data_IF_531675267615
#
_entry.id   IF_531675267615
#
_cell.length_a   1.000
_cell.length_b   1.000
_cell.length_c   1.000
_cell.angle_alpha   90.00
_cell.angle_beta   90.00
_cell.angle_gamma   90.00
#
_symmetry.space_group_name_H-M   'P 1'
#
loop_
_entity.id
_entity.type
_entity.pdbx_description
1 polymer ?
#
# COMPACT_ATOMS: atom_id res chain seq x y z
N UNK A 1 -19.84 12.32 -7.69
CA UNK A 1 -20.25 11.14 -7.15
C UNK A 1 -19.34 9.87 -7.46
N UNK A 2 -18.39 9.63 -6.74
CA UNK A 2 -17.52 8.28 -7.36
C UNK A 2 -18.26 7.75 -8.10
N UNK A 3 -17.96 7.19 -9.57
CA UNK A 3 -18.61 5.61 -9.94
C UNK A 3 -17.76 4.72 -9.84
N UNK A 4 -18.06 3.52 -9.19
CA UNK A 4 -18.07 2.36 -9.65
C UNK A 4 -16.23 2.29 -9.33
N UNK A 5 -16.10 1.54 -7.96
CA UNK A 5 -14.81 1.30 -7.12
C UNK A 5 -14.59 -0.05 -8.55
N UNK A 6 -13.40 -0.04 -8.97
CA UNK A 6 -12.94 -1.29 -9.61
C UNK A 6 -12.10 -1.68 -8.49
N UNK A 7 -12.19 -2.42 -7.48
CA UNK A 7 -11.47 -3.17 -6.89
C UNK A 7 -11.30 -5.08 -7.61
N UNK A 8 -10.63 -5.31 -8.06
CA UNK A 8 -10.32 -6.30 -8.57
C UNK A 8 -9.59 -7.50 -7.68
N UNK A 9 -10.69 -8.09 -7.16
CA UNK A 9 -10.54 -9.50 -6.60
C UNK A 9 -10.55 -10.37 -7.71
N UNK A 10 -9.44 -11.22 -7.39
CA UNK A 10 -9.16 -12.18 -8.62
C UNK A 10 -9.40 -13.65 -7.77
N UNK A 11 -9.69 -13.50 -6.37
CA UNK A 11 -10.35 -14.73 -5.57
C UNK A 11 -11.32 -13.89 -4.79
N UNK A 12 -12.32 -15.27 -4.42
CA UNK A 12 -13.03 -14.62 -3.50
C UNK A 12 -12.63 -14.76 -1.66
N UNK A 13 -11.62 -15.24 -1.93
CA UNK A 13 -10.98 -15.81 -0.60
C UNK A 13 -9.70 -14.78 0.44
N UNK A 14 -9.59 -13.76 -0.11
CA UNK A 14 -9.08 -12.17 0.37
C UNK A 14 -9.73 -11.75 1.41
N UNK A 15 -9.72 -11.78 2.85
CA UNK A 15 -10.20 -10.75 3.92
C UNK A 15 -9.94 -9.59 4.22
N UNK A 16 -10.70 -8.85 3.28
CA UNK A 16 -10.17 -7.11 3.87
C UNK A 16 -11.35 -7.32 5.33
N UNK A 17 -10.27 -7.38 6.60
CA UNK A 17 -10.93 -7.30 8.30
C UNK A 17 -10.94 -5.86 8.72
N UNK A 18 -12.18 -5.35 8.86
CA UNK A 18 -12.03 -3.90 9.55
C UNK A 18 -12.25 -4.83 10.93
N UNK A 19 -11.38 -4.15 11.75
CA UNK A 19 -10.65 -3.56 12.92
C UNK A 19 -11.60 -4.34 14.06
N UNK A 20 -12.60 -5.12 14.12
CA UNK A 20 -13.36 -5.01 15.29
C UNK A 20 -13.31 -6.34 16.19
N UNK A 21 -12.09 -7.56 15.53
CA UNK A 21 -12.15 -8.76 16.55
C UNK A 21 -11.25 -9.45 15.82
N UNK A 22 -10.11 -9.01 15.27
CA UNK A 22 -8.94 -9.61 14.74
C UNK A 22 -7.86 -9.18 15.06
N UNK A 23 -7.66 -7.83 15.24
CA UNK A 23 -6.33 -7.32 15.27
C UNK A 23 -6.59 -6.20 16.24
N UNK A 24 -5.69 -6.21 17.83
CA UNK A 24 -6.20 -5.31 18.57
C UNK A 24 -5.25 -3.84 18.70
N UNK A 25 -4.03 -4.28 17.45
CA UNK A 25 -3.52 -2.91 16.94
C UNK A 25 -4.83 -1.75 15.90
N UNK A 26 -5.43 -2.45 15.30
CA UNK A 26 -6.19 -2.39 14.65
C UNK A 26 -7.25 -1.42 15.36
N UNK A 27 -7.09 0.35 15.33
CA UNK A 27 -7.82 0.78 15.81
C UNK A 27 -9.30 0.87 14.90
N UNK A 28 -10.23 1.37 15.61
CA UNK A 28 -12.11 1.33 15.13
C UNK A 28 -11.61 2.14 13.99
N UNK A 29 -10.94 1.76 12.78
CA UNK A 29 -10.81 2.47 11.57
C UNK A 29 -11.05 1.45 10.57
N UNK A 30 -11.83 1.34 9.89
CA UNK A 30 -12.02 0.31 8.85
C UNK A 30 -11.44 0.70 8.02
N UNK A 31 -10.50 -0.65 7.25
CA UNK A 31 -9.76 -0.80 6.15
C UNK A 31 -10.37 -0.36 4.95
N UNK A 32 -10.03 1.11 4.05
CA UNK A 32 -10.58 1.65 3.05
C UNK A 32 -9.55 1.23 2.07
N UNK A 33 -10.02 1.09 0.91
CA UNK A 33 -9.57 1.36 -0.69
C UNK A 33 -10.25 2.54 -1.36
N UNK A 34 -9.28 3.38 -1.35
CA UNK A 34 -9.52 4.96 -2.37
C UNK A 34 -9.17 4.60 -3.82
N UNK A 35 -10.30 4.68 -4.78
CA UNK A 35 -9.11 4.88 -6.30
C UNK A 35 -10.09 6.49 -6.72
N UNK A 36 -8.66 7.28 -7.08
CA UNK A 36 -9.30 8.54 -7.02
C UNK A 36 -9.37 8.61 -8.32
N UNK A 37 -9.25 8.34 -9.37
CA UNK A 37 -9.67 8.27 -10.86
C UNK A 37 -10.22 7.23 -11.26
N UNK A 38 -10.92 7.39 -12.27
CA UNK A 38 -11.71 6.00 -13.40
C UNK A 38 -10.93 5.17 -13.42
N UNK A 39 -9.93 5.27 -13.92
CA UNK A 39 -9.26 4.68 -14.87
C UNK A 39 -8.16 4.34 -13.33
N UNK A 40 -8.04 4.37 -12.41
CA UNK A 40 -7.25 3.87 -11.30
C UNK A 40 -8.23 2.79 -11.04
N UNK A 41 -6.85 1.16 -10.31
CA UNK A 41 -7.11 0.34 -10.42
C UNK A 41 -6.32 -0.61 -8.98
N UNK A 42 -6.92 -1.17 -8.60
CA UNK A 42 -6.18 -2.17 -7.04
C UNK A 42 -6.45 -3.31 -7.63
N UNK A 43 -5.49 -4.13 -7.68
CA UNK A 43 -5.46 -5.59 -8.19
C UNK A 43 -5.18 -6.35 -6.74
N UNK A 44 -5.95 -7.14 -6.29
CA UNK A 44 -5.55 -8.36 -5.41
C UNK A 44 -5.94 -9.85 -5.79
N UNK A 45 -4.47 -10.44 -5.13
CA UNK A 45 -4.51 -11.83 -5.58
C UNK A 45 -5.00 -12.14 -4.48
N UNK A 46 -5.00 -13.75 -4.71
CA UNK A 46 -5.48 -14.64 -3.67
C UNK A 46 -4.90 -14.42 -1.96
N UNK A 47 -5.56 -14.79 -1.15
CA UNK A 47 -5.38 -14.90 0.12
C UNK A 47 -5.05 -13.71 1.03
N UNK A 48 -5.00 -12.54 0.70
CA UNK A 48 -4.88 -11.40 1.21
C UNK A 48 -5.31 -10.86 2.50
N UNK A 49 -4.38 -10.70 3.26
CA UNK A 49 -5.12 -10.32 4.49
C UNK A 49 -4.71 -8.73 4.99
N UNK A 50 -5.53 -7.90 5.16
CA UNK A 50 -5.85 -6.44 5.26
C UNK A 50 -6.29 -6.23 6.28
N UNK A 51 -5.23 -5.38 7.30
CA UNK A 51 -6.18 -4.79 8.47
C UNK A 51 -6.36 -3.52 8.75
N UNK A 52 -7.54 -2.67 8.54
CA UNK A 52 -7.63 -1.18 9.27
C UNK A 52 -6.58 -0.40 8.89
N UNK A 53 -6.25 -0.97 7.05
CA UNK A 53 -5.07 -0.23 6.63
C UNK A 53 -5.74 1.19 4.98
N UNK A 54 -5.53 1.75 5.07
CA UNK A 54 -5.71 2.34 3.66
C UNK A 54 -4.76 2.37 2.43
N UNK A 55 -5.71 2.29 1.19
CA UNK A 55 -4.91 1.58 -0.16
C UNK A 55 -5.71 2.96 -0.81
N UNK A 56 -4.45 3.92 -0.99
CA UNK A 56 -5.15 4.69 -2.25
C UNK A 56 -4.51 4.93 -3.66
N UNK A 57 -5.06 4.48 -4.93
CA UNK A 57 -4.13 4.60 -5.83
C UNK A 57 -5.03 5.42 -6.72
N UNK A 58 -3.84 6.54 -6.77
CA UNK A 58 -4.57 7.29 -8.49
C UNK A 58 -4.07 6.66 -9.59
N UNK A 59 -3.46 5.62 -9.49
CA UNK A 59 -2.91 5.16 -11.22
C UNK A 59 -3.08 3.45 -10.69
N UNK A 60 -2.51 2.51 -9.97
CA UNK A 60 -2.35 1.41 -9.89
C UNK A 60 -1.73 0.51 -8.84
N UNK A 61 -2.12 -0.08 -8.05
CA UNK A 61 -1.73 -0.67 -7.13
C UNK A 61 -1.81 -2.09 -7.24
N UNK A 62 -0.59 -3.35 -7.39
CA UNK A 62 -1.04 -4.72 -7.48
C UNK A 62 -0.09 -5.24 -6.44
N UNK A 63 -1.46 -6.08 -5.63
CA UNK A 63 -1.01 -7.02 -4.28
C UNK A 63 -1.16 -8.32 -4.90
N UNK A 64 0.44 -9.19 -4.33
CA UNK A 64 0.06 -10.79 -5.11
C UNK A 64 -0.65 -11.38 -4.12
N UNK A 65 0.21 -12.70 -3.76
CA UNK A 65 -1.06 -13.92 -3.21
C UNK A 65 -0.42 -13.63 -2.04
N UNK A 66 -1.33 -14.33 -0.98
CA UNK A 66 -0.67 -14.75 0.36
C UNK A 66 -0.46 -13.21 0.79
N UNK A 67 -0.47 -12.12 0.52
CA UNK A 67 -0.01 -11.08 1.14
C UNK A 67 -0.76 -10.72 2.63
N UNK A 68 0.04 -10.19 3.66
CA UNK A 68 -0.50 -9.71 4.61
C UNK A 68 -0.13 -8.53 5.42
N UNK A 69 -0.65 -7.75 5.20
CA UNK A 69 -0.88 -5.92 5.83
C UNK A 69 -1.25 -5.52 7.51
N UNK A 70 -0.69 -5.10 8.43
CA UNK A 70 -0.90 -5.07 9.53
C UNK A 70 -1.71 -3.87 9.62
N UNK A 71 -2.06 -4.27 10.84
CA UNK A 71 -3.00 -2.60 10.79
C UNK A 71 -2.69 -1.41 10.93
N UNK A 72 -3.54 -0.15 10.51
CA UNK A 72 -3.05 1.04 10.05
C UNK A 72 -1.60 1.67 9.21
N UNK A 73 -1.43 0.76 8.38
CA UNK A 73 -0.65 1.21 7.15
C UNK A 73 -1.48 2.06 6.17
N UNK A 74 -0.58 2.49 5.06
CA UNK A 74 -0.53 3.47 4.53
C UNK A 74 -0.35 3.18 3.25
N UNK A 75 -0.84 2.50 2.03
CA UNK A 75 0.03 2.08 0.70
C UNK A 75 -0.77 3.41 -0.35
N UNK A 76 0.12 4.34 -0.71
CA UNK A 76 -0.17 5.26 -1.60
C UNK A 76 0.69 5.53 -2.81
N UNK A 77 0.17 4.99 -4.29
CA UNK A 77 1.15 5.53 -5.63
C UNK A 77 1.12 6.79 -6.11
N UNK A 78 1.04 7.55 -5.34
CA UNK A 78 1.24 8.98 -5.71
C UNK A 78 1.49 10.29 -5.15
N UNK A 79 2.75 11.22 -4.70
CA UNK A 79 2.68 12.33 -4.03
C UNK A 79 1.27 12.77 -3.46
N UNK A 80 0.21 12.75 -3.68
CA UNK A 80 -0.69 13.48 -3.57
C UNK A 80 -1.19 15.01 -3.72
N UNK A 81 0.07 15.58 -4.09
CA UNK A 81 0.09 17.35 -4.14
C UNK A 81 1.83 16.98 -5.12
N UNK A 82 1.75 18.49 -5.86
CA UNK A 82 2.55 18.73 -6.65
C UNK A 82 3.83 18.93 -6.15
N UNK A 83 5.06 18.44 -6.06
CA UNK A 83 6.06 19.26 -5.68
C UNK A 83 6.75 20.27 -5.84
N UNK A 84 6.37 21.07 -6.66
CA UNK A 84 6.42 22.76 -7.26
C UNK A 84 5.48 22.99 -6.46
N UNK A 85 5.82 24.30 -5.69
CA UNK A 85 5.31 24.94 -4.17
C UNK A 85 4.54 26.01 -5.18
N UNK A 86 5.24 26.62 -6.22
CA UNK A 86 4.23 27.33 -6.94
C UNK A 86 2.62 26.79 -7.56
N UNK A 87 2.60 25.65 -7.82
CA UNK A 87 1.54 25.28 -8.50
C UNK A 87 0.73 24.70 -6.75
N UNK A 88 0.93 24.44 -6.06
CA UNK A 88 0.52 24.14 -4.74
C UNK A 88 0.15 25.48 -4.14
N UNK A 89 0.70 26.85 -4.09
CA UNK A 89 0.54 27.69 -4.01
C UNK A 89 -0.61 27.96 -4.55
N UNK A 90 -0.67 28.53 -6.05
CA UNK A 90 -1.76 28.44 -6.77
C UNK A 90 -2.95 28.00 -6.81
N UNK A 91 -3.04 26.52 -6.53
CA UNK A 91 -4.32 25.53 -6.07
C UNK A 91 -5.22 24.97 -7.90
N UNK A 92 -4.32 25.43 -8.74
CA UNK A 92 -4.43 25.12 -9.86
C UNK A 92 -3.57 24.13 -10.47
N UNK A 93 -4.39 23.17 -10.75
CA UNK A 93 -3.39 21.60 -11.02
C UNK A 93 -2.46 21.09 -10.18
N UNK A 94 -2.59 21.32 -9.18
CA UNK A 94 -1.63 20.60 -7.77
C UNK A 94 -1.76 19.78 -7.96
N UNK A 95 -3.50 18.96 -7.70
CA UNK A 95 -3.16 17.18 -7.45
C UNK A 95 -3.34 16.87 -8.69
N UNK A 96 -3.49 17.15 -10.49
CA UNK A 96 -3.46 16.49 -11.53
C UNK A 96 -1.82 16.69 -12.01
N UNK A 97 -1.21 17.58 -11.01
CA UNK A 97 0.83 17.32 -11.54
C UNK A 97 1.32 16.89 -10.49
N UNK A 98 0.66 16.36 -9.06
CA UNK A 98 1.19 15.22 -8.21
C UNK A 98 1.79 13.83 -8.85
N UNK A 99 3.22 13.80 -8.88
CA UNK A 99 3.95 11.99 -9.58
C UNK A 99 3.10 10.94 -9.01
N UNK A 100 2.72 10.47 -10.26
CA UNK A 100 1.96 8.98 -9.72
C UNK A 100 2.72 8.05 -10.37
N UNK A 101 3.06 6.94 -9.72
CA UNK A 101 4.26 5.46 -9.98
C UNK A 101 3.34 4.08 -8.88
N UNK A 102 3.01 3.28 -10.18
CA UNK A 102 2.22 2.07 -9.96
C UNK A 102 3.14 1.73 -8.54
N UNK A 103 2.52 0.82 -7.65
CA UNK A 103 3.11 0.36 -6.83
C UNK A 103 3.00 -1.34 -6.82
N UNK A 104 3.71 -2.09 -6.58
CA UNK A 104 3.80 -3.68 -6.77
C UNK A 104 4.24 -4.27 -5.53
N UNK A 105 3.47 -5.23 -4.89
CA UNK A 105 3.83 -6.16 -3.71
C UNK A 105 3.58 -7.38 -4.33
N UNK A 106 4.55 -8.15 -4.15
CA UNK A 106 4.88 -9.85 -4.75
C UNK A 106 4.19 -10.40 -3.57
N UNK A 107 4.05 -11.84 -4.08
CA UNK A 107 3.50 -12.81 -2.94
C UNK A 107 4.11 -12.94 -1.89
N UNK A 108 3.76 -13.52 -0.92
CA UNK A 108 3.88 -13.70 0.85
C UNK A 108 4.67 -12.63 0.99
N UNK A 109 4.79 -11.96 0.88
CA UNK A 109 4.95 -10.33 1.21
C UNK A 109 4.38 -10.50 2.90
N UNK A 110 4.53 -9.83 3.93
CA UNK A 110 4.40 -9.27 5.38
C UNK A 110 4.50 -8.27 5.53
N UNK A 111 3.46 -7.15 5.40
CA UNK A 111 3.65 -5.62 6.12
C UNK A 111 3.32 -5.29 7.30
N UNK A 112 4.53 -5.16 8.39
CA UNK A 112 3.99 -4.96 9.48
C UNK A 112 3.37 -3.48 10.04
N UNK A 113 2.63 -3.50 10.81
CA UNK A 113 1.52 -2.27 11.39
C UNK A 113 1.80 -1.08 10.89
N UNK A 114 1.77 0.62 10.58
CA UNK A 114 2.04 1.65 10.72
C UNK A 114 3.07 1.69 9.77
N UNK A 115 3.04 0.80 8.61
CA UNK A 115 4.30 1.28 7.57
C UNK A 115 3.49 2.06 6.99
N UNK A 116 4.33 2.37 6.01
CA UNK A 116 3.87 3.54 4.76
C UNK A 116 4.48 3.12 3.39
N UNK A 117 3.88 2.81 2.69
CA UNK A 117 4.46 2.54 0.78
C UNK A 117 4.21 3.43 0.29
N UNK A 118 5.57 3.71 -0.42
CA UNK A 118 5.17 5.01 -1.15
C UNK A 118 5.25 4.25 -3.24
N UNK A 119 4.94 5.49 -3.51
CA UNK A 119 4.70 5.39 -5.09
C UNK A 119 6.19 4.83 -5.77
N UNK A 120 5.57 4.21 -6.70
CA UNK A 120 7.10 3.62 -7.42
C UNK A 120 7.12 2.44 -6.68
N UNK A 121 7.18 1.56 -5.68
CA UNK A 121 7.60 0.73 -4.67
C UNK A 121 7.47 -0.51 -5.71
N UNK A 122 8.56 -1.56 -5.53
CA UNK A 122 8.52 -3.06 -5.89
C UNK A 122 8.70 -3.50 -4.53
N UNK A 123 7.56 -4.42 -3.43
CA UNK A 123 8.48 -5.23 -2.63
C UNK A 123 8.51 -6.71 -3.22
N UNK A 124 9.66 -7.26 -2.87
CA UNK A 124 9.63 -8.12 -3.77
C UNK A 124 9.03 -9.58 -2.65
N UNK A 125 9.01 -10.70 -3.51
CA UNK A 125 8.37 -11.56 -3.28
C UNK A 125 8.78 -12.30 -1.69
N UNK A 126 8.15 -12.89 -0.43
CA UNK A 126 8.29 -13.19 0.74
C UNK A 126 9.25 -12.44 1.60
N UNK A 127 9.29 -11.19 1.00
CA UNK A 127 9.86 -9.98 2.32
C UNK A 127 9.24 -9.59 3.17
N UNK A 128 9.55 -9.30 4.29
CA UNK A 128 8.89 -8.37 5.66
C UNK A 128 9.16 -7.14 5.33
N UNK A 129 8.38 -6.56 5.87
CA UNK A 129 8.89 -4.89 6.26
C UNK A 129 8.32 -4.87 7.55
N UNK A 130 9.07 -4.36 8.19
CA UNK A 130 9.17 -4.09 9.83
C UNK A 130 8.36 -3.21 10.12
N UNK A 131 7.43 -3.07 11.30
CA UNK A 131 6.12 -2.25 11.77
C UNK A 131 7.13 -0.97 11.79
N UNK A 132 6.01 -0.20 11.48
CA UNK A 132 6.77 1.83 11.53
C UNK A 132 7.73 2.07 10.86
N UNK A 133 7.92 1.31 9.47
CA UNK A 133 8.46 1.59 8.04
C UNK A 133 8.02 2.34 7.28
N UNK A 134 9.39 3.11 6.47
CA UNK A 134 8.64 3.90 5.70
C UNK A 134 9.09 3.48 3.88
N UNK A 135 8.88 2.95 3.25
CA UNK A 135 9.30 2.00 2.01
C UNK A 135 9.14 3.11 0.93
N UNK A 136 9.95 3.39 0.64
CA UNK A 136 10.31 4.99 0.06
C UNK A 136 11.56 3.80 -1.91
N UNK A 137 12.38 2.79 -1.78
CA UNK A 137 12.75 2.42 -2.78
C UNK A 137 12.33 0.85 -2.49
N UNK A 138 12.72 0.15 -3.58
CA UNK A 138 12.22 -1.71 -4.05
C UNK A 138 13.20 -2.26 -2.98
N UNK A 139 12.38 -3.26 -2.81
CA UNK A 139 12.32 -4.14 -1.91
C UNK A 139 12.86 -5.81 -2.59
N UNK A 140 14.48 -6.34 -2.48
CA UNK A 140 14.50 -7.34 -3.01
C UNK A 140 13.83 -8.56 -2.19
N UNK A 141 13.64 -9.79 -3.29
CA UNK A 141 12.89 -10.79 -2.53
C UNK A 141 13.00 -11.49 -1.38
N UNK A 142 12.99 -12.36 -0.23
CA UNK A 142 13.49 -12.78 0.98
C UNK A 142 14.86 -11.82 1.93
N UNK A 143 14.08 -11.07 2.28
CA UNK A 143 14.73 -9.51 2.70
C UNK A 143 13.86 -9.18 3.54
N UNK A 144 14.55 -8.64 4.90
CA UNK A 144 13.57 -7.96 5.91
C UNK A 144 14.15 -6.25 6.17
N UNK A 145 13.65 -5.23 5.45
CA UNK A 145 13.64 -4.15 5.55
C UNK A 145 12.99 -3.35 6.52
N UNK A 146 13.72 -2.19 7.38
CA UNK A 146 12.86 -1.39 8.25
C UNK A 146 13.70 -0.11 8.40
N UNK A 147 12.59 1.00 8.97
CA UNK A 147 13.35 2.12 10.05
C UNK A 147 12.37 2.82 8.55
N UNK A 148 12.87 4.54 8.64
CA UNK A 148 12.40 6.11 8.11
C UNK A 148 13.67 6.42 8.04
N UNK A 149 13.89 6.52 6.46
CA UNK A 149 13.54 5.68 5.25
C UNK A 149 13.70 3.77 5.20
N UNK A 150 13.25 3.06 4.96
CA UNK A 150 13.66 1.79 5.16
C UNK A 150 15.31 1.71 4.49
N UNK A 151 15.31 0.33 5.45
CA UNK A 151 16.72 -0.22 4.61
C UNK A 151 16.83 -1.53 5.37
N UNK A 152 17.78 -2.16 4.36
CA UNK A 152 18.23 -3.44 4.78
C UNK A 152 18.38 -4.03 6.24
N UNK A 153 17.37 -5.07 6.78
CA UNK A 153 18.09 -5.51 7.96
C UNK A 153 18.77 -6.75 7.85
N UNK A 154 18.42 -7.91 6.84
CA UNK A 154 18.88 -9.07 6.84
C UNK A 154 18.40 -9.53 5.67
N UNK A 155 18.60 -10.63 5.12
CA UNK A 155 18.40 -11.84 4.73
C UNK A 155 17.28 -12.99 5.38
N UNK A 156 16.12 -13.55 4.50
CA UNK A 156 15.33 -14.62 5.35
C UNK A 156 16.24 -16.30 5.05
N UNK A 157 16.47 -16.39 6.04
CA UNK A 157 17.24 -17.80 5.25
C UNK A 157 15.55 -19.09 5.79
N UNK A 158 15.57 -19.56 4.79
CA UNK A 158 13.89 -20.66 4.89
C UNK A 158 14.99 -21.90 5.26
#
# INVERSE_FOLDING_TARGET
PFDTVLVKLVDNQSDIVSGDNFNPLARNIKAGIWLERPESNVILGDFVGISSSCIWAKSSITIGNRVNIGGDCIIMDSDAHSLDYKVRAARINDISSAKTLPIKICDDVFIGCRSIILKGVTIGARSIIAAGSVVAKDVPSDEIWGGNPAHFIKKINI
#
